data_IF_955555743583
#
_entry.id   IF_955555743583
#
_cell.length_a   1.000
_cell.length_b   1.000
_cell.length_c   1.000
_cell.angle_alpha   90.00
_cell.angle_beta   90.00
_cell.angle_gamma   90.00
#
_symmetry.space_group_name_H-M   'P 1'
#
loop_
_entity.id
_entity.type
_entity.pdbx_description
1 polymer ?
#
# COMPACT_ATOMS: atom_id res chain seq x y z
N UNK A 1 57.25 41.95 -2.80
CA UNK A 1 56.57 41.76 -3.75
C UNK A 1 56.98 40.97 -4.64
N UNK A 2 57.93 40.53 -4.67
CA UNK A 2 58.32 39.54 -5.96
C UNK A 2 58.03 38.17 -5.36
N UNK A 3 58.04 37.89 -3.89
CA UNK A 3 57.86 36.52 -3.23
C UNK A 3 55.96 36.14 -3.40
N UNK A 4 55.58 37.33 -3.44
CA UNK A 4 53.72 37.02 -3.20
C UNK A 4 53.34 36.04 -4.77
N UNK A 5 54.01 37.06 -5.97
CA UNK A 5 53.81 36.98 -6.97
C UNK A 5 54.47 35.16 -7.29
N UNK A 6 55.25 34.68 -6.96
CA UNK A 6 55.53 33.34 -6.99
C UNK A 6 54.80 32.38 -6.18
N UNK A 7 54.30 33.01 -4.82
CA UNK A 7 53.46 32.09 -4.04
C UNK A 7 52.19 31.95 -4.51
N UNK A 8 51.25 33.14 -5.83
CA UNK A 8 50.08 32.46 -6.17
C UNK A 8 50.23 32.26 -7.82
N UNK A 9 51.29 32.50 -8.13
CA UNK A 9 51.90 31.45 -9.50
C UNK A 9 51.38 29.95 -9.31
N UNK A 10 52.24 29.80 -7.75
CA UNK A 10 52.39 28.21 -7.30
C UNK A 10 50.86 27.84 -7.06
N UNK A 11 49.79 28.82 -6.37
CA UNK A 11 48.73 28.36 -5.88
C UNK A 11 47.66 28.29 -6.85
N UNK A 12 47.96 29.05 -8.34
CA UNK A 12 47.59 28.50 -9.64
C UNK A 12 47.77 27.68 -10.39
N UNK A 13 48.67 27.21 -10.06
CA UNK A 13 49.29 25.83 -10.68
C UNK A 13 48.82 24.54 -9.94
N UNK A 14 48.66 24.81 -8.96
CA UNK A 14 48.47 23.25 -7.99
C UNK A 14 46.93 23.37 -7.55
N UNK A 15 46.19 24.78 -7.85
CA UNK A 15 44.76 24.66 -6.63
C UNK A 15 43.96 23.14 -8.40
N UNK A 16 44.01 23.92 -9.36
CA UNK A 16 42.99 22.87 -10.80
C UNK A 16 43.09 21.73 -10.30
N UNK A 17 44.51 21.12 -9.79
CA UNK A 17 44.92 19.79 -9.75
C UNK A 17 43.78 19.09 -8.75
N UNK A 18 44.23 19.73 -7.26
CA UNK A 18 43.50 19.44 -6.13
C UNK A 18 41.69 19.62 -6.12
N UNK A 19 41.35 20.12 -7.01
CA UNK A 19 39.92 20.62 -7.45
C UNK A 19 39.34 19.67 -7.94
N UNK A 20 40.08 19.09 -9.08
CA UNK A 20 40.23 17.75 -9.77
C UNK A 20 40.17 16.79 -9.60
N UNK A 21 41.11 16.55 -8.45
CA UNK A 21 40.97 15.26 -7.23
C UNK A 21 39.79 15.25 -6.17
N UNK A 22 39.77 16.27 -5.86
CA UNK A 22 38.28 16.94 -5.08
C UNK A 22 36.65 16.44 -6.23
N UNK A 23 36.77 16.59 -7.25
CA UNK A 23 35.66 16.47 -8.10
C UNK A 23 35.56 14.99 -8.99
N UNK A 24 36.75 14.57 -8.91
CA UNK A 24 37.04 12.79 -8.95
C UNK A 24 36.07 12.39 -7.85
N UNK A 25 36.92 12.27 -6.57
CA UNK A 25 36.62 12.01 -5.49
C UNK A 25 34.71 11.68 -4.66
N UNK A 26 34.29 13.53 -5.35
CA UNK A 26 32.69 13.46 -5.31
C UNK A 26 32.13 12.82 -6.28
N UNK A 27 32.87 12.69 -7.56
CA UNK A 27 31.55 11.91 -8.33
C UNK A 27 31.38 10.34 -8.46
N UNK A 28 32.88 9.63 -7.94
CA UNK A 28 33.20 8.58 -7.63
C UNK A 28 31.75 8.21 -6.44
N UNK A 29 32.08 9.05 -5.35
CA UNK A 29 31.25 8.64 -4.09
C UNK A 29 29.25 8.78 -4.52
N UNK A 30 29.47 9.56 -5.32
CA UNK A 30 27.63 10.05 -5.60
C UNK A 30 27.28 8.99 -6.87
N UNK A 31 28.44 8.60 -7.70
CA UNK A 31 28.22 6.84 -7.91
C UNK A 31 28.06 5.77 -7.47
N UNK A 32 28.82 5.66 -6.68
CA UNK A 32 28.71 4.41 -5.62
C UNK A 32 27.01 4.58 -4.89
N UNK A 33 26.88 5.94 -4.26
CA UNK A 33 25.67 5.90 -4.08
C UNK A 33 24.93 5.81 -4.55
N UNK A 34 24.36 5.82 -5.64
CA UNK A 34 23.58 6.51 -6.65
C UNK A 34 23.26 4.97 -6.83
N UNK A 35 24.65 4.07 -7.04
CA UNK A 35 24.12 2.55 -7.29
C UNK A 35 23.44 1.76 -6.52
N UNK A 36 24.23 1.89 -5.32
CA UNK A 36 23.64 1.04 -3.60
C UNK A 36 22.48 1.87 -3.53
N UNK A 37 21.82 3.28 -3.89
CA UNK A 37 20.20 3.25 -3.80
C UNK A 37 19.33 2.55 -4.54
N UNK A 38 19.54 2.66 -6.32
CA UNK A 38 18.99 1.72 -6.76
C UNK A 38 18.98 0.36 -6.07
N UNK A 39 20.01 -0.64 -5.69
CA UNK A 39 20.29 -1.89 -5.24
C UNK A 39 18.96 -1.73 -4.57
N UNK A 40 19.24 -1.25 -3.18
CA UNK A 40 17.43 -0.71 -2.32
C UNK A 40 17.14 -0.42 -2.45
N UNK A 41 16.33 0.25 -3.28
CA UNK A 41 15.26 0.57 -4.22
C UNK A 41 14.39 -0.65 -4.86
N UNK A 42 15.36 -1.39 -5.22
CA UNK A 42 14.72 -3.18 -6.16
C UNK A 42 14.30 -4.13 -5.24
N UNK A 43 15.43 -3.66 -4.03
CA UNK A 43 14.65 -4.84 -2.83
C UNK A 43 13.59 -4.42 -2.71
N UNK A 44 13.04 -2.83 -1.96
CA UNK A 44 12.02 -2.61 -1.91
C UNK A 44 11.16 -3.11 -2.97
N UNK A 45 11.04 -2.64 -3.59
CA UNK A 45 9.92 -2.85 -5.00
C UNK A 45 9.51 -5.00 -4.93
N UNK A 46 10.83 -5.82 -4.67
CA UNK A 46 10.86 -7.04 -4.65
C UNK A 46 9.92 -7.44 -3.31
N UNK A 47 9.87 -6.76 -1.91
CA UNK A 47 9.27 -7.09 -0.84
C UNK A 47 7.36 -6.23 -1.11
N UNK A 48 7.57 -5.06 -2.03
CA UNK A 48 5.94 -4.86 -2.08
C UNK A 48 5.38 -5.55 -3.33
N UNK A 49 6.09 -6.12 -4.04
CA UNK A 49 5.89 -6.86 -5.04
C UNK A 49 5.21 -8.37 -4.34
N UNK A 50 5.84 -8.94 -3.53
CA UNK A 50 5.55 -10.18 -2.66
C UNK A 50 4.45 -9.98 -1.68
N UNK A 51 4.82 -8.67 -1.31
CA UNK A 51 3.39 -8.60 -0.33
C UNK A 51 2.23 -8.19 -1.32
N UNK A 52 2.01 -7.54 -2.20
CA UNK A 52 1.09 -7.59 -3.54
C UNK A 52 0.47 -8.95 -4.16
N UNK A 53 1.33 -10.20 -4.19
CA UNK A 53 0.97 -11.33 -4.47
C UNK A 53 0.44 -11.91 -3.12
N UNK A 54 1.08 -12.01 -2.07
CA UNK A 54 0.43 -12.32 -1.39
C UNK A 54 -1.15 -11.78 -1.01
N UNK A 55 -0.85 -10.38 -0.89
CA UNK A 55 -2.56 -10.43 -0.74
C UNK A 55 -3.39 -10.56 -1.80
N UNK A 56 -3.21 -10.52 -3.30
CA UNK A 56 -3.98 -11.23 -4.32
C UNK A 56 -4.37 -12.53 -4.30
N UNK A 57 -3.64 -13.35 -3.28
CA UNK A 57 -3.95 -15.00 -3.03
C UNK A 57 -4.92 -15.33 -1.89
N UNK A 58 -5.26 -13.95 -0.88
CA UNK A 58 -5.56 -14.24 -0.07
C UNK A 58 -7.13 -13.37 0.03
N UNK A 59 -7.31 -12.31 -1.02
CA UNK A 59 -8.19 -11.17 -0.65
C UNK A 59 -9.46 -12.48 -1.38
N UNK A 60 -9.38 -13.27 -2.68
CA UNK A 60 -10.72 -14.01 -3.38
C UNK A 60 -11.05 -14.46 -2.10
N UNK A 61 -10.78 -15.60 -0.83
CA UNK A 61 -10.96 -15.75 -0.29
C UNK A 61 -11.67 -15.52 0.50
N UNK A 62 -11.32 -14.15 1.48
CA UNK A 62 -11.85 -12.63 2.44
C UNK A 62 -13.18 -12.33 1.49
N UNK A 63 -13.09 -12.14 0.50
CA UNK A 63 -14.06 -11.81 -0.30
C UNK A 63 -15.46 -12.86 -0.03
N UNK A 64 -15.55 -13.72 -0.48
CA UNK A 64 -16.10 -15.28 -0.47
C UNK A 64 -16.74 -15.99 1.20
N UNK A 65 -16.08 -15.07 2.09
CA UNK A 65 -16.29 -15.28 3.37
C UNK A 65 -17.15 -14.24 3.73
N UNK A 66 -16.84 -13.15 3.62
CA UNK A 66 -17.49 -11.80 3.62
C UNK A 66 -18.85 -12.11 2.98
N UNK A 67 -19.24 -12.27 1.54
CA UNK A 67 -21.07 -12.97 0.72
C UNK A 67 -21.35 -13.53 1.47
N UNK A 68 -20.77 -14.98 2.06
CA UNK A 68 -21.70 -15.57 2.97
C UNK A 68 -21.95 -15.39 4.34
N UNK A 69 -21.18 -14.45 4.94
CA UNK A 69 -21.45 -13.86 6.18
C UNK A 69 -22.41 -12.67 5.64
N UNK A 70 -22.69 -11.92 4.32
CA UNK A 70 -23.79 -11.47 4.45
C UNK A 70 -24.84 -11.96 3.83
N UNK A 71 -24.76 -13.13 3.19
CA UNK A 71 -26.25 -13.76 2.74
C UNK A 71 -26.67 -14.22 4.37
N UNK A 72 -26.07 -14.96 5.17
CA UNK A 72 -26.80 -15.54 6.42
C UNK A 72 -27.19 -14.05 7.08
N UNK A 73 -26.64 -13.09 7.50
CA UNK A 73 -27.05 -11.90 7.83
C UNK A 73 -28.54 -11.25 7.48
N UNK A 74 -28.60 -11.41 6.15
CA UNK A 74 -29.73 -11.11 5.51
C UNK A 74 -30.95 -11.97 5.66
N UNK A 75 -31.05 -13.42 5.68
CA UNK A 75 -31.53 -14.38 6.55
C UNK A 75 -31.91 -13.94 7.85
N UNK A 76 -30.85 -13.86 8.92
CA UNK A 76 -31.44 -13.61 10.01
C UNK A 76 -32.12 -12.16 9.93
N UNK A 77 -31.99 -11.34 9.49
CA UNK A 77 -32.44 -10.05 9.13
C UNK A 77 -34.44 -10.25 8.91
N UNK A 78 -34.03 -11.19 7.18
CA UNK A 78 -35.65 -11.56 7.53
C UNK A 78 -36.32 -12.66 8.16
N UNK A 79 -36.21 -13.41 9.00
CA UNK A 79 -36.84 -14.26 9.92
C UNK A 79 -36.87 -12.66 11.22
N UNK A 80 -36.30 -12.16 11.47
CA UNK A 80 -36.53 -11.13 12.94
C UNK A 80 -37.82 -10.39 11.88
N UNK A 81 -37.48 -9.59 11.06
CA UNK A 81 -38.66 -9.11 10.59
C UNK A 81 -40.10 -9.80 10.29
N UNK A 82 -40.06 -11.00 10.35
CA UNK A 82 -41.51 -11.77 10.06
C UNK A 82 -41.84 -12.41 11.46
N UNK A 83 -40.80 -12.19 12.77
CA UNK A 83 -41.06 -12.42 13.96
C UNK A 83 -40.79 -14.14 14.04
N UNK A 84 -39.94 -14.69 13.33
CA UNK A 84 -39.84 -16.11 13.52
C UNK A 84 -38.36 -16.06 14.47
N UNK A 85 -37.60 -15.54 14.68
CA UNK A 85 -37.14 -15.12 15.77
C UNK A 85 -37.47 -13.92 16.79
N UNK A 86 -36.82 -14.34 17.84
CA UNK A 86 -36.87 -13.13 19.07
C UNK A 86 -35.77 -12.40 19.42
N UNK A 87 -34.59 -12.46 18.56
CA UNK A 87 -33.10 -12.21 18.80
C UNK A 87 -32.53 -11.85 17.83
N UNK A 88 -31.64 -10.50 17.19
CA UNK A 88 -31.18 -10.23 16.17
C UNK A 88 -29.74 -10.51 16.70
N UNK A 89 -29.10 -11.91 15.90
CA UNK A 89 -27.41 -11.60 16.42
C UNK A 89 -26.75 -12.11 14.61
N UNK A 90 -25.98 -11.05 14.79
CA UNK A 90 -25.50 -10.77 13.24
C UNK A 90 -24.26 -11.25 13.67
N UNK A 91 -23.39 -12.05 12.35
CA UNK A 91 -22.13 -12.16 12.33
C UNK A 91 -21.05 -10.96 11.77
N UNK A 92 -20.21 -10.90 12.31
CA UNK A 92 -19.28 -9.78 12.21
C UNK A 92 -18.01 -10.50 10.95
N UNK A 93 -17.44 -9.76 10.57
CA UNK A 93 -16.25 -10.01 9.21
C UNK A 93 -14.89 -10.20 10.13
N UNK A 94 -14.49 -11.53 10.47
CA UNK A 94 -13.13 -12.14 11.29
C UNK A 94 -12.66 -12.53 10.00
N UNK A 95 -12.23 -11.11 9.07
CA UNK A 95 -10.85 -11.69 7.84
C UNK A 95 -9.54 -11.80 8.25
N UNK A 96 -8.66 -12.01 7.57
CA UNK A 96 -7.12 -11.73 7.65
C UNK A 96 -7.12 -10.17 7.28
N UNK A 97 -5.96 -9.89 8.12
CA UNK A 97 -5.98 -8.02 7.60
C UNK A 97 -4.88 -8.54 6.24
N UNK A 98 -5.55 -7.83 5.23
CA UNK A 98 -4.73 -7.18 4.25
C UNK A 98 -3.33 -6.65 4.74
N UNK A 99 -2.47 -6.97 4.20
CA UNK A 99 -0.74 -6.77 4.50
C UNK A 99 -0.44 -5.26 3.78
N UNK A 100 -0.20 -4.25 4.37
CA UNK A 100 0.52 -2.96 3.54
C UNK A 100 1.91 -2.59 4.42
N UNK A 101 2.70 -3.50 5.20
CA UNK A 101 3.75 -2.90 5.44
C UNK A 101 4.81 -2.67 4.53
N UNK A 102 5.05 -3.76 3.66
CA UNK A 102 6.06 -3.39 2.78
C UNK A 102 6.19 -1.71 2.45
N UNK A 103 4.70 -1.53 1.97
CA UNK A 103 4.22 -0.68 0.86
C UNK A 103 4.55 1.10 2.39
N UNK A 104 3.78 0.36 3.33
CA UNK A 104 3.94 1.85 4.36
C UNK A 104 5.87 1.89 4.87
N UNK A 105 6.28 0.96 5.19
CA UNK A 105 7.85 1.16 4.69
C UNK A 105 8.57 1.64 4.47
N UNK A 106 8.77 1.14 2.97
CA UNK A 106 9.21 1.58 1.62
C UNK A 106 8.76 2.98 1.40
N UNK A 107 7.47 3.81 1.69
CA UNK A 107 7.31 4.97 1.56
C UNK A 107 7.95 6.12 2.63
N UNK A 108 8.45 5.32 3.61
CA UNK A 108 9.46 5.89 4.69
C UNK A 108 10.81 6.44 4.08
N UNK A 109 11.34 5.30 3.49
CA UNK A 109 12.45 5.37 3.16
C UNK A 109 13.08 6.41 2.32
N UNK A 110 13.89 6.69 2.04
CA UNK A 110 14.63 7.80 1.01
C UNK A 110 14.92 6.92 -0.10
N UNK A 111 15.57 5.42 -0.69
CA UNK A 111 15.84 4.86 -1.21
C UNK A 111 14.08 4.85 -2.34
N UNK A 112 13.40 5.25 -1.76
CA UNK A 112 12.13 5.16 -2.79
C UNK A 112 12.06 6.26 -3.75
N UNK A 113 12.19 7.14 -3.73
CA UNK A 113 12.78 8.11 -4.74
C UNK A 113 13.71 7.38 -5.75
N UNK A 114 14.36 6.34 -5.73
CA UNK A 114 14.56 5.74 -6.70
C UNK A 114 13.94 4.58 -7.56
N UNK A 115 12.99 4.80 -7.26
CA UNK A 115 11.83 3.95 -8.05
C UNK A 115 11.28 4.86 -9.34
N UNK A 116 11.22 4.07 -10.40
CA UNK A 116 10.20 4.73 -11.78
C UNK A 116 9.25 5.53 -11.17
N UNK A 117 8.73 6.90 -11.51
CA UNK A 117 7.61 7.22 -11.44
C UNK A 117 6.42 6.26 -11.86
N UNK A 118 6.24 5.90 -12.93
CA UNK A 118 5.43 4.87 -13.66
C UNK A 118 5.49 3.35 -12.46
N UNK A 119 6.32 2.85 -12.01
CA UNK A 119 5.95 2.32 -11.25
C UNK A 119 5.19 2.47 -9.93
N UNK A 120 5.99 3.65 -9.24
CA UNK A 120 5.00 4.00 -8.12
C UNK A 120 3.40 4.81 -8.24
N UNK A 121 3.58 5.08 -9.63
CA UNK A 121 1.60 5.46 -10.30
C UNK A 121 1.09 4.03 -9.91
N UNK A 122 1.40 3.06 -10.49
CA UNK A 122 0.96 1.60 -10.30
C UNK A 122 0.78 0.87 -9.31
N UNK A 123 1.48 1.24 -8.44
CA UNK A 123 1.64 0.60 -7.16
C UNK A 123 0.56 1.50 -6.30
N UNK A 124 0.41 2.65 -6.47
CA UNK A 124 -0.38 3.64 -5.43
C UNK A 124 -1.31 3.24 -5.99
N UNK A 125 -2.34 2.93 -7.03
CA UNK A 125 -3.59 2.55 -7.06
C UNK A 125 -3.95 1.60 -6.66
N UNK A 126 -3.10 0.40 -6.54
CA UNK A 126 -3.45 -0.94 -5.71
C UNK A 126 -3.16 -0.20 -4.28
N UNK A 127 -2.73 0.04 -3.91
CA UNK A 127 -2.60 0.52 -2.63
C UNK A 127 -3.88 1.91 -1.98
N UNK A 128 -4.11 2.53 -3.04
CA UNK A 128 -5.28 3.45 -2.74
C UNK A 128 -7.05 2.57 -2.31
N UNK A 129 -7.13 1.56 -3.28
CA UNK A 129 -8.12 1.05 -3.09
C UNK A 129 -7.66 -0.15 -2.00
N UNK A 130 -6.79 -0.88 -1.71
CA UNK A 130 -6.42 -1.51 -0.34
C UNK A 130 -6.96 -0.64 0.74
N UNK A 131 -6.56 0.98 0.77
CA UNK A 131 -6.96 1.77 1.59
C UNK A 131 -8.36 2.12 1.80
N UNK A 132 -9.25 2.16 0.88
CA UNK A 132 -10.54 2.22 0.66
C UNK A 132 -11.36 0.72 1.20
N UNK A 133 -10.68 -0.21 1.20
CA UNK A 133 -11.30 -1.87 1.90
C UNK A 133 -10.78 -1.32 3.16
N UNK A 134 -9.99 -1.04 3.83
CA UNK A 134 -9.71 -0.69 4.84
C UNK A 134 -10.28 0.01 5.09
N UNK A 135 -10.70 1.34 4.80
CA UNK A 135 -11.62 2.80 5.55
C UNK A 135 -12.97 2.14 5.76
N UNK A 136 -13.57 1.54 4.77
CA UNK A 136 -14.78 0.96 4.99
C UNK A 136 -15.16 -0.39 6.60
N UNK A 137 -13.60 -1.45 6.35
CA UNK A 137 -14.22 -2.46 7.18
C UNK A 137 -14.13 -1.61 8.69
N UNK A 138 -13.01 -0.42 8.94
CA UNK A 138 -12.66 -0.01 10.37
C UNK A 138 -14.03 1.19 10.59
N UNK A 139 -14.91 1.27 9.68
CA UNK A 139 -16.45 2.17 9.32
C UNK A 139 -17.19 1.06 10.01
N UNK A 140 -17.14 0.00 9.75
CA UNK A 140 -18.60 -1.06 10.39
C UNK A 140 -18.01 -1.49 12.23
N UNK A 141 -16.19 -1.38 12.37
CA UNK A 141 -15.97 -1.40 13.49
C UNK A 141 -16.56 -0.61 14.95
N UNK A 142 -16.10 0.50 14.13
CA UNK A 142 -16.96 1.67 14.66
C UNK A 142 -17.87 2.07 14.87
N UNK A 143 -19.30 1.66 13.86
CA UNK A 143 -19.98 1.89 14.05
C UNK A 143 -20.56 1.09 15.39
N UNK A 144 -19.94 -0.12 15.65
CA UNK A 144 -20.70 -0.89 16.90
C UNK A 144 -20.32 -0.56 18.22
N UNK A 145 -18.65 0.19 18.12
CA UNK A 145 -18.27 0.35 19.26
C UNK A 145 -18.65 1.89 19.32
N UNK A 146 -19.58 2.54 18.58
CA UNK A 146 -19.84 4.04 18.65
C UNK A 146 -21.18 4.24 18.60
N UNK A 147 -22.25 2.53 18.46
CA UNK A 147 -23.44 2.45 18.33
C UNK A 147 -24.51 3.44 19.29
N UNK A 148 -25.13 4.25 19.05
CA UNK A 148 -26.30 4.93 19.56
C UNK A 148 -27.19 3.74 20.31
N UNK A 149 -27.39 3.86 21.69
CA UNK A 149 -27.59 3.17 22.21
C UNK A 149 -29.74 3.27 21.97
N UNK A 150 -30.04 4.02 21.49
CA UNK A 150 -31.38 3.96 20.94
C UNK A 150 -31.92 3.94 19.48
N UNK A 151 -30.65 3.63 18.86
CA UNK A 151 -30.92 2.62 17.59
C UNK A 151 -31.03 1.19 18.07
N UNK A 152 -32.83 0.99 17.21
CA UNK A 152 -33.09 -0.42 17.04
C UNK A 152 -31.95 -1.66 16.57
N UNK A 153 -31.95 -3.00 17.60
CA UNK A 153 -31.11 -3.53 16.74
C UNK A 153 -31.50 -3.78 14.67
N UNK A 154 -32.39 -3.70 14.52
CA UNK A 154 -33.05 -4.05 13.17
C UNK A 154 -31.68 -2.76 12.32
N UNK A 155 -32.02 -1.68 12.67
CA UNK A 155 -31.83 -0.41 12.27
C UNK A 155 -30.17 -0.80 12.18
N UNK A 156 -29.64 -0.98 13.26
CA UNK A 156 -27.89 -0.93 12.96
C UNK A 156 -27.67 -2.72 12.07
N UNK A 157 -28.65 -3.17 12.20
CA UNK A 157 -28.18 -5.09 11.67
C UNK A 157 -28.27 -4.21 9.53
N UNK A 158 -29.52 -3.28 9.36
CA UNK A 158 -29.40 -3.13 8.19
C UNK A 158 -28.16 -2.18 7.55
N UNK A 159 -27.87 -1.33 8.24
CA UNK A 159 -26.98 -0.27 8.27
C UNK A 159 -25.43 -1.34 8.03
N UNK A 160 -25.43 -1.98 9.18
CA UNK A 160 -24.18 -3.22 8.63
C UNK A 160 -24.49 -4.00 7.52
N UNK A 161 -25.74 -4.46 6.97
CA UNK A 161 -25.70 -5.20 5.62
C UNK A 161 -25.72 -4.11 4.83
N UNK A 162 -25.91 -3.05 4.48
CA UNK A 162 -25.55 -2.02 3.27
C UNK A 162 -23.85 -1.76 3.62
N UNK A 163 -23.02 -1.41 4.88
CA UNK A 163 -21.54 -1.60 4.52
C UNK A 163 -21.04 -2.37 4.26
N UNK A 164 -21.21 -3.80 4.45
CA UNK A 164 -21.34 -5.11 3.83
C UNK A 164 -21.22 -5.31 2.04
N UNK A 165 -22.47 -4.73 1.92
CA UNK A 165 -21.99 -4.97 0.11
C UNK A 165 -21.36 -4.03 -0.70
N UNK A 166 -21.31 -2.74 0.20
CA UNK A 166 -20.04 -1.65 -0.50
C UNK A 166 -19.05 -2.68 -0.07
N UNK A 167 -19.07 -2.93 1.01
CA UNK A 167 -17.03 -3.85 1.43
C UNK A 167 -16.99 -4.77 0.10
N UNK A 168 -17.77 -5.80 -0.43
CA UNK A 168 -18.09 -7.16 -1.44
C UNK A 168 -17.64 -6.40 -2.64
N UNK A 169 -18.24 -5.25 -3.27
CA UNK A 169 -17.97 -4.50 -4.19
C UNK A 169 -16.28 -3.94 -4.39
N UNK A 170 -15.72 -3.34 -3.22
CA UNK A 170 -14.82 -2.82 -2.73
C UNK A 170 -13.63 -3.99 -3.02
N UNK A 171 -14.23 -5.27 -2.40
CA UNK A 171 -13.31 -6.37 -2.96
C UNK A 171 -12.85 -6.66 -4.55
N UNK A 172 -14.05 -6.53 -5.33
CA UNK A 172 -13.79 -7.01 -6.82
C UNK A 172 -12.98 -5.49 -6.94
N UNK A 173 -13.26 -4.01 -6.74
CA UNK A 173 -12.35 -3.38 -7.51
C UNK A 173 -10.65 -3.95 -6.76
N UNK A 174 -10.45 -4.25 -5.81
CA UNK A 174 -8.80 -4.21 -5.25
C UNK A 174 -8.23 -5.42 -5.90
N UNK A 175 -9.34 -6.77 -6.79
CA UNK A 175 -8.85 -8.13 -6.62
C UNK A 175 -8.22 -7.68 -8.22
N UNK A 176 -8.92 -6.96 -8.95
CA UNK A 176 -8.61 -6.27 -10.01
C UNK A 176 -7.51 -5.33 -10.72
N UNK A 177 -6.94 -4.20 -9.25
CA UNK A 177 -6.21 -3.49 -9.55
C UNK A 177 -4.49 -4.13 -9.16
N UNK A 178 -5.33 -5.69 -8.06
CA UNK A 178 -4.36 -6.75 -8.32
C UNK A 178 -3.40 -7.07 -9.45
N UNK A 179 -4.64 -7.87 -10.04
CA UNK A 179 -4.33 -8.07 -11.49
C UNK A 179 -3.49 -7.75 -12.62
N UNK A 180 -4.20 -6.18 -12.79
CA UNK A 180 -3.69 -4.99 -13.63
C UNK A 180 -2.41 -4.64 -13.12
N UNK A 181 -2.01 -4.48 -11.86
CA UNK A 181 -0.66 -4.35 -11.49
C UNK A 181 0.34 -5.27 -11.85
N UNK A 182 0.11 -7.35 -11.89
CA UNK A 182 0.45 -7.70 -11.46
C UNK A 182 1.24 -8.37 -13.24
N UNK A 183 -0.23 -8.61 -14.53
CA UNK A 183 0.41 -8.28 -15.57
C UNK A 183 1.12 -6.97 -15.89
N UNK A 184 1.11 -6.23 -15.74
CA UNK A 184 2.06 -4.95 -16.13
C UNK A 184 3.38 -5.59 -15.55
N UNK A 185 3.74 -5.80 -14.04
CA UNK A 185 4.94 -6.68 -13.92
C UNK A 185 5.71 -7.79 -14.72
N UNK A 186 4.05 -8.53 -14.63
CA UNK A 186 5.25 -9.52 -15.65
C UNK A 186 5.65 -9.27 -16.87
N UNK A 187 5.20 -8.50 -17.61
CA UNK A 187 5.60 -7.90 -18.97
C UNK A 187 6.63 -7.31 -19.16
N UNK A 188 6.84 -6.64 -17.62
CA UNK A 188 8.30 -5.69 -17.64
C UNK A 188 9.14 -6.76 -17.66
N UNK A 189 9.31 -7.73 -16.94
CA UNK A 189 10.32 -8.95 -16.48
C UNK A 189 10.45 -9.75 -17.75
N UNK A 190 9.56 -9.99 -19.31
CA UNK A 190 9.73 -10.19 -19.53
C UNK A 190 10.91 -9.77 -21.05
N UNK A 191 10.92 -8.68 -21.05
CA UNK A 191 11.32 -7.61 -21.77
C UNK A 191 12.99 -7.37 -21.42
N UNK A 192 13.26 -7.79 -20.38
CA UNK A 192 14.60 -7.24 -19.99
C UNK A 192 15.57 -8.78 -19.77
#
# INVERSE_FOLDING_TARGET
>A
MRNIFKFLKKILLEMPAIMLGLLVALALNSWKENNDRAYRAANLLASINNEIKHNYEIVPSVKESTINIYKRNDSIISLYKNSEIKSLSIATITSEAIRNVAWKTASLSDDFSAIPIETLTELSKVYLEQERVEFIRNSIDNLFINSDPELSSLNLAKIKQNHMSRFISRYEDLIKEYEDYLKIDSNKNTNN
#
